data_IF_599250194727
#
_entry.id   IF_599250194727
#
_cell.length_a   1.000
_cell.length_b   1.000
_cell.length_c   1.000
_cell.angle_alpha   90.00
_cell.angle_beta   90.00
_cell.angle_gamma   90.00
#
_symmetry.space_group_name_H-M   'P 1'
#
loop_
_entity.id
_entity.type
_entity.pdbx_description
1 polymer ?
#
# COMPACT_ATOMS: atom_id res chain seq x y z
N UNK A 1 3.17 14.75 -4.78
CA UNK A 1 2.50 13.33 -5.30
C UNK A 1 2.70 12.30 -4.34
N UNK A 2 1.67 11.69 -3.98
CA UNK A 2 1.79 10.02 -2.66
C UNK A 2 1.39 9.16 -3.31
N UNK A 3 2.27 8.07 -3.40
CA UNK A 3 2.70 6.99 -3.89
C UNK A 3 1.32 6.15 -3.04
N UNK A 4 0.68 5.06 -3.61
CA UNK A 4 -0.20 4.46 -2.44
C UNK A 4 0.32 2.82 -2.52
N UNK A 5 0.76 2.49 -1.04
CA UNK A 5 0.90 0.89 -1.45
C UNK A 5 0.27 0.28 -0.66
N UNK A 6 -0.26 -0.87 -1.59
CA UNK A 6 -1.49 -1.56 -1.37
C UNK A 6 -0.62 -2.89 -0.81
N UNK A 7 -1.20 -3.55 0.18
CA UNK A 7 -1.01 -4.68 1.00
C UNK A 7 -1.74 -5.63 0.40
N UNK A 8 -2.03 -6.41 -0.42
CA UNK A 8 -3.05 -7.62 -0.73
C UNK A 8 -2.47 -8.63 0.06
N UNK A 9 -2.68 -9.08 1.15
CA UNK A 9 -2.11 -10.61 1.82
C UNK A 9 -3.09 -10.81 3.29
N UNK A 10 -3.42 -11.97 2.91
CA UNK A 10 -4.05 -12.54 4.19
C UNK A 10 -4.01 -12.60 5.55
N UNK A 11 -2.23 -12.70 5.39
CA UNK A 11 -1.24 -12.70 6.63
C UNK A 11 -1.19 -11.68 7.59
N UNK A 12 -2.16 -11.50 8.18
CA UNK A 12 -1.84 -10.19 9.27
C UNK A 12 -0.54 -10.02 9.81
N UNK A 13 0.25 -11.58 9.94
CA UNK A 13 1.98 -11.30 10.23
C UNK A 13 2.69 -10.71 9.02
N UNK A 14 2.61 -10.82 8.16
CA UNK A 14 2.77 -10.21 6.46
C UNK A 14 2.65 -8.50 6.20
N UNK A 15 1.22 -8.31 6.85
CA UNK A 15 0.95 -6.76 6.56
C UNK A 15 1.60 -6.27 7.86
N UNK A 16 1.74 -6.87 8.96
CA UNK A 16 2.75 -6.02 10.26
C UNK A 16 3.97 -6.20 10.07
N UNK A 17 4.34 -6.87 9.22
CA UNK A 17 6.02 -6.62 8.99
C UNK A 17 6.15 -5.82 7.96
N UNK A 18 5.72 -5.94 6.85
CA UNK A 18 5.75 -4.95 6.28
C UNK A 18 5.85 -3.37 6.26
N UNK A 19 4.64 -3.41 7.14
CA UNK A 19 4.02 -1.95 7.72
C UNK A 19 5.56 -1.28 8.36
N UNK A 20 6.00 -2.17 9.24
CA UNK A 20 6.87 -1.52 10.33
C UNK A 20 8.38 -1.56 9.69
N UNK A 21 8.41 -2.25 8.34
CA UNK A 21 9.26 -1.95 7.90
C UNK A 21 9.31 -0.46 6.70
N UNK A 22 8.23 -0.32 5.98
CA UNK A 22 8.03 0.77 5.66
C UNK A 22 8.15 2.27 6.63
N UNK A 23 7.59 1.68 7.78
CA UNK A 23 7.32 3.12 8.75
C UNK A 23 8.61 3.17 9.39
N UNK A 24 9.78 2.24 9.55
CA UNK A 24 11.27 2.79 9.43
C UNK A 24 12.21 2.96 9.19
N UNK A 25 11.59 2.81 7.82
CA UNK A 25 12.88 3.11 6.46
C UNK A 25 11.70 4.83 5.74
N UNK A 26 10.91 5.13 6.23
CA UNK A 26 9.96 6.20 6.09
C UNK A 26 11.57 7.42 5.51
N UNK A 27 12.44 7.64 6.62
CA UNK A 27 13.41 8.95 6.37
C UNK A 27 14.07 8.14 5.49
N UNK A 28 14.54 7.14 4.74
CA UNK A 28 15.37 7.15 3.69
C UNK A 28 14.60 7.13 2.39
N UNK A 29 13.57 7.08 2.41
CA UNK A 29 12.68 6.95 1.11
C UNK A 29 12.48 8.52 1.09
N UNK A 30 12.73 9.33 1.60
CA UNK A 30 12.78 10.96 0.80
C UNK A 30 13.26 11.05 -0.10
N UNK A 31 12.43 11.61 -1.34
CA UNK A 31 10.82 12.47 -0.85
C UNK A 31 10.04 12.48 -1.39
N UNK A 32 9.79 10.38 -1.23
CA UNK A 32 8.56 9.32 -1.53
C UNK A 32 7.84 9.53 -0.81
N UNK A 33 6.77 10.45 -0.69
CA UNK A 33 5.49 10.25 0.40
C UNK A 33 4.70 9.40 0.01
N UNK A 34 4.04 8.57 1.08
CA UNK A 34 3.33 7.40 0.72
C UNK A 34 2.45 7.77 2.00
N UNK A 35 1.26 6.54 1.80
CA UNK A 35 0.11 5.89 2.30
C UNK A 35 0.24 4.24 2.11
N UNK A 36 0.01 4.00 3.35
CA UNK A 36 -0.22 2.50 3.10
C UNK A 36 -1.64 1.95 3.38
N UNK A 37 -2.13 0.89 2.47
CA UNK A 37 -3.64 0.82 2.54
C UNK A 37 -3.57 -0.71 2.32
N UNK A 38 -4.39 -0.86 3.49
CA UNK A 38 -4.64 -2.46 3.91
C UNK A 38 -5.44 -3.24 4.18
N UNK A 39 -6.26 -4.48 4.21
CA UNK A 39 -7.30 -4.70 5.01
C UNK A 39 -8.19 -4.81 3.65
N UNK A 40 -8.22 -4.32 2.20
CA UNK A 40 -9.06 -3.96 1.36
C UNK A 40 -9.14 -5.68 0.64
N UNK A 41 -10.09 -5.99 0.54
CA UNK A 41 -10.15 -7.12 -0.35
C UNK A 41 -10.10 -6.47 -1.60
N UNK A 42 -10.48 -7.76 -2.85
CA UNK A 42 -9.74 -7.53 -4.41
C UNK A 42 -11.04 -6.47 -4.45
N UNK A 43 -12.54 -6.67 -4.20
CA UNK A 43 -13.63 -5.86 -4.62
C UNK A 43 -13.53 -4.48 -4.26
N UNK A 44 -13.38 -4.40 -2.21
CA UNK A 44 -12.72 -3.22 -2.15
C UNK A 44 -11.57 -2.67 -2.38
N UNK A 45 -11.11 -3.01 -3.41
CA UNK A 45 -9.76 -1.97 -3.59
C UNK A 45 -10.15 -1.83 -5.24
N UNK A 46 -11.08 -2.40 -6.02
CA UNK A 46 -11.50 -1.80 -6.94
C UNK A 46 -12.65 -0.57 -7.16
N UNK A 47 -13.16 -0.96 -6.11
CA UNK A 47 -14.30 0.24 -5.64
C UNK A 47 -13.25 1.54 -4.89
N UNK A 48 -12.36 1.09 -4.51
CA UNK A 48 -11.29 2.05 -4.17
C UNK A 48 -10.75 2.85 -5.19
N UNK A 49 -10.32 2.22 -6.01
CA UNK A 49 -9.97 3.09 -7.01
C UNK A 49 -10.90 3.64 -8.27
N UNK A 50 -12.20 3.16 -8.20
CA UNK A 50 -13.39 3.84 -9.10
C UNK A 50 -13.42 5.16 -8.10
N UNK A 51 -13.57 5.02 -7.21
CA UNK A 51 -13.79 6.39 -6.11
C UNK A 51 -12.65 7.19 -5.80
N UNK A 52 -11.37 6.95 -6.34
CA UNK A 52 -10.47 7.91 -6.32
C UNK A 52 -10.00 8.32 -7.76
N UNK A 53 -9.60 9.48 -7.41
CA UNK A 53 -8.93 9.50 -9.09
C UNK A 53 -7.37 9.08 -8.95
N UNK A 54 -6.99 8.13 -8.85
CA UNK A 54 -6.34 7.31 -8.73
C UNK A 54 -5.30 6.64 -10.17
N UNK A 55 -4.18 7.28 -10.24
CA UNK A 55 -3.22 6.70 -11.46
C UNK A 55 -2.32 6.02 -11.23
N UNK A 56 -2.16 5.18 -12.54
CA UNK A 56 -0.98 3.94 -12.23
C UNK A 56 0.21 4.03 -11.36
N UNK A 57 0.50 5.30 -11.90
CA UNK A 57 2.03 6.03 -11.24
C UNK A 57 1.96 5.67 -9.37
N UNK A 58 0.62 5.95 -8.85
CA UNK A 58 0.15 5.99 -7.72
C UNK A 58 0.03 5.01 -6.25
N UNK A 59 0.37 3.87 -7.45
CA UNK A 59 0.05 2.34 -7.51
C UNK A 59 0.96 1.67 -6.74
N UNK A 60 1.32 1.26 -5.77
CA UNK A 60 2.35 -0.02 -5.50
C UNK A 60 1.53 -1.75 -5.10
N UNK A 61 1.78 -2.93 -5.61
CA UNK A 61 1.16 -3.58 -4.88
C UNK A 61 2.30 -4.75 -4.27
N UNK A 62 1.94 -5.14 -3.20
CA UNK A 62 2.73 -6.12 -2.05
C UNK A 62 2.17 -7.43 -1.85
N UNK A 63 1.78 -8.72 -2.66
CA UNK A 63 1.51 -9.87 -2.58
C UNK A 63 2.89 -11.08 -1.63
N UNK A 64 2.42 -11.86 -0.53
CA UNK A 64 3.25 -13.24 -0.69
C UNK A 64 3.02 -13.81 -1.88
N UNK A 65 3.91 -14.66 -2.24
CA UNK A 65 4.46 -15.62 -2.92
C UNK A 65 4.96 -17.24 -2.61
#
# INVERSE_FOLDING_TARGET
MITRIFILDDSLVFEKMIEDILEESRNLLIPWNFEIIKGLNVMQFVEFVKNNDIRSSDIFFLISI
#
